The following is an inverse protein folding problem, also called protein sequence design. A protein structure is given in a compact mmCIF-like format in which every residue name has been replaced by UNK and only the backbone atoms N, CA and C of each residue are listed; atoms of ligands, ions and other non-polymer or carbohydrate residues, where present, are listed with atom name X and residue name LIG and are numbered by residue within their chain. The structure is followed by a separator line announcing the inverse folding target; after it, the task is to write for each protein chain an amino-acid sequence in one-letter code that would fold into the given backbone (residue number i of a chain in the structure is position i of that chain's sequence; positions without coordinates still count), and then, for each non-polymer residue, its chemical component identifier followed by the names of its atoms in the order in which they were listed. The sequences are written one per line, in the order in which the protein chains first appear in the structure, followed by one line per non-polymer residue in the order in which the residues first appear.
data_IF_192522785822
#
_entry.id   IF_192522785822
#
_cell.length_a   1.000
_cell.length_b   1.000
_cell.length_c   1.000
_cell.angle_alpha   90.00
_cell.angle_beta   90.00
_cell.angle_gamma   90.00
#
_symmetry.space_group_name_H-M   'P 1'
#
loop_
_entity.id
_entity.type
_entity.pdbx_description
1 polymer ?
#
# COMPACT_ATOMS: atom_id res chain seq x y z
N UNK A 1 -0.21 -7.08 21.50
CA UNK A 1 0.74 -8.35 21.16
C UNK A 1 0.59 -8.90 19.90
N UNK A 2 0.37 -8.49 18.75
CA UNK A 2 0.45 -8.99 17.57
C UNK A 2 1.28 -7.77 16.32
N UNK A 3 1.91 -6.95 16.52
CA UNK A 3 2.26 -6.19 16.32
C UNK A 3 3.62 -6.60 15.06
N UNK A 4 3.38 -6.44 14.07
CA UNK A 4 4.33 -7.13 12.89
C UNK A 4 5.27 -5.75 12.62
N UNK A 5 6.93 -5.09 12.56
CA UNK A 5 8.05 -4.20 11.87
C UNK A 5 7.02 -3.81 10.79
N UNK A 6 7.41 -2.82 10.57
CA UNK A 6 7.17 -2.48 8.79
C UNK A 6 8.73 -2.85 7.57
N UNK A 7 9.31 -3.39 8.13
CA UNK A 7 10.33 -4.45 7.59
C UNK A 7 9.49 -5.48 7.28
N UNK A 8 9.08 -6.11 8.55
CA UNK A 8 8.40 -7.72 8.51
C UNK A 8 7.58 -7.34 7.03
N UNK A 9 6.23 -6.38 7.37
CA UNK A 9 5.70 -6.06 6.48
C UNK A 9 5.91 -6.07 5.26
N UNK A 10 6.58 -5.05 4.71
CA UNK A 10 7.27 -5.35 3.32
C UNK A 10 7.97 -6.63 3.09
N UNK A 11 8.33 -6.87 3.85
CA UNK A 11 9.11 -8.30 3.71
C UNK A 11 7.83 -9.32 3.30
N UNK A 12 6.65 -9.42 3.75
CA UNK A 12 5.63 -9.97 3.54
C UNK A 12 4.90 -9.99 2.34
N UNK A 13 4.53 -8.29 2.20
CA UNK A 13 3.98 -7.53 0.92
C UNK A 13 4.21 -7.49 -0.50
N UNK A 14 5.85 -7.28 -0.26
CA UNK A 14 6.63 -7.08 -1.54
C UNK A 14 7.43 -8.12 -1.60
N UNK A 15 8.86 -8.07 -0.65
CA UNK A 15 10.13 -9.04 -1.21
C UNK A 15 10.11 -10.76 -1.22
N UNK A 16 9.19 -11.21 -0.44
CA UNK A 16 8.39 -12.30 -0.90
C UNK A 16 8.25 -12.58 -2.03
N UNK A 17 6.77 -11.74 -2.03
CA UNK A 17 6.56 -12.25 -3.91
C UNK A 17 7.53 -11.66 -4.23
N UNK A 18 8.40 -11.10 -5.03
CA UNK A 18 9.15 -10.75 -6.05
C UNK A 18 10.44 -11.52 -6.33
N UNK A 19 10.66 -11.97 -4.62
CA UNK A 19 11.50 -13.36 -5.19
C UNK A 19 11.54 -14.70 -5.76
N UNK A 20 9.85 -14.96 -5.28
CA UNK A 20 9.07 -16.24 -6.26
C UNK A 20 9.03 -15.77 -7.92
N UNK A 21 8.78 -14.64 -7.71
CA UNK A 21 8.58 -14.19 -9.42
C UNK A 21 9.77 -13.69 -9.97
N UNK A 22 10.69 -13.79 -9.14
CA UNK A 22 11.93 -13.11 -10.06
C UNK A 22 11.91 -11.49 -10.46
N UNK A 23 11.66 -10.71 -9.71
CA UNK A 23 11.40 -9.56 -10.26
C UNK A 23 11.92 -8.76 -8.41
N UNK A 24 12.43 -7.70 -8.73
CA UNK A 24 13.26 -6.77 -7.84
C UNK A 24 12.33 -5.93 -7.15
N UNK A 25 12.73 -5.77 -5.58
CA UNK A 25 11.30 -5.12 -5.15
C UNK A 25 11.94 -4.11 -3.91
N UNK A 26 13.63 -3.84 -4.34
CA UNK A 26 14.00 -3.36 -3.30
C UNK A 26 14.45 -1.96 -3.28
N UNK A 27 14.38 -1.66 -2.04
CA UNK A 27 14.08 0.15 -1.95
C UNK A 27 15.23 0.58 -2.02
N UNK A 28 16.21 0.71 -3.17
CA UNK A 28 18.09 1.05 -3.12
C UNK A 28 17.93 1.73 -4.55
N UNK A 29 19.36 2.64 -4.59
CA UNK A 29 20.09 3.44 -5.78
C UNK A 29 19.98 2.04 -6.83
N UNK A 30 19.80 2.54 -8.13
CA UNK A 30 19.44 1.58 -9.08
C UNK A 30 18.26 0.93 -9.36
N UNK A 31 17.26 0.51 -8.34
CA UNK A 31 16.04 0.20 -8.15
C UNK A 31 15.02 0.87 -8.99
N UNK A 32 14.16 0.35 -9.72
CA UNK A 32 12.67 0.43 -10.50
C UNK A 32 11.85 1.45 -9.07
N UNK A 33 11.40 2.56 -9.30
CA UNK A 33 10.92 3.47 -8.37
C UNK A 33 9.49 3.10 -8.35
N UNK A 34 9.23 1.62 -7.77
CA UNK A 34 7.88 1.15 -7.41
C UNK A 34 7.76 1.71 -5.81
N UNK A 35 7.02 2.30 -5.79
CA UNK A 35 6.76 2.73 -4.25
C UNK A 35 5.68 3.27 -3.56
N UNK A 36 4.94 2.61 -2.30
CA UNK A 36 3.99 3.55 -2.08
C UNK A 36 3.83 4.10 -0.74
N UNK A 37 3.75 5.17 -0.17
CA UNK A 37 3.74 6.16 0.56
C UNK A 37 2.29 5.80 1.53
N UNK A 38 2.81 5.58 2.67
CA UNK A 38 1.67 5.90 3.49
C UNK A 38 1.55 6.33 4.82
N UNK A 39 0.55 7.28 5.39
CA UNK A 39 0.22 7.70 6.13
C UNK A 39 -0.11 6.94 7.75
N UNK A 40 0.22 7.55 9.18
CA UNK A 40 -0.02 7.31 10.32
C UNK A 40 -0.96 7.90 10.70
N UNK A 41 -2.05 8.44 10.18
CA UNK A 41 -2.89 9.31 10.27
C UNK A 41 -4.48 7.45 10.16
N UNK A 42 -5.30 8.34 11.41
CA UNK A 42 -6.29 7.01 11.58
C UNK A 42 -7.36 7.68 10.36
N UNK A 43 -7.99 6.23 9.84
CA UNK A 43 -9.32 6.61 9.18
C UNK A 43 -9.88 5.92 8.71
N UNK A 44 -11.54 6.04 8.72
CA UNK A 44 -12.64 5.27 8.45
C UNK A 44 -12.71 4.47 7.19
N UNK A 45 -12.39 2.91 6.71
CA UNK A 45 -12.82 2.50 5.48
C UNK A 45 -14.67 2.86 5.12
N UNK A 46 -14.34 3.28 3.56
CA UNK A 46 -16.09 3.82 3.11
C UNK A 46 -15.82 3.21 1.76
N UNK A 47 -16.62 2.02 2.12
CA UNK A 47 -16.60 0.78 1.00
C UNK A 47 -17.42 2.24 -0.43
N UNK A 48 -18.39 3.34 0.02
CA UNK A 48 -18.87 3.63 -0.77
C UNK A 48 -17.92 4.35 -1.91
N UNK A 49 -16.86 4.81 -1.37
CA UNK A 49 -15.50 5.31 -2.22
C UNK A 49 -14.88 4.39 -2.77
N UNK A 50 -14.97 2.99 -3.32
CA UNK A 50 -14.01 2.46 -3.78
C UNK A 50 -14.38 2.39 -5.06
N UNK A 51 -12.72 2.49 -5.54
CA UNK A 51 -12.79 2.50 -7.07
C UNK A 51 -13.29 1.29 -7.89
N UNK A 52 -13.01 -0.20 -7.23
CA UNK A 52 -13.99 -1.16 -7.41
C UNK A 52 -15.36 -1.16 -7.84
N UNK A 53 -15.53 -1.62 -8.55
CA UNK A 53 -16.94 -2.05 -9.34
C UNK A 53 -17.72 -2.73 -7.46
N UNK A 54 -17.22 -3.64 -7.20
CA UNK A 54 -18.27 -4.15 -5.91
C UNK A 54 -17.42 -4.08 -4.51
N UNK A 55 -18.87 -3.07 -4.26
CA UNK A 55 -18.51 -2.20 -2.49
C UNK A 55 -18.74 -3.37 -1.31
N UNK A 56 -19.12 -4.32 -2.16
CA UNK A 56 -19.31 -5.42 -0.82
C UNK A 56 -17.51 -5.58 0.12
N UNK A 57 -17.56 -5.41 1.19
CA UNK A 57 -16.43 -5.69 2.60
C UNK A 57 -16.91 -5.87 3.43
N UNK A 58 -16.14 -6.84 4.25
CA UNK A 58 -16.89 -6.87 6.10
C UNK A 58 -15.88 -6.04 6.76
N UNK A 59 -15.07 -4.56 6.11
CA UNK A 59 -14.26 -3.92 6.49
C UNK A 59 -15.02 -2.25 6.75
N UNK A 60 -16.26 -2.50 5.99
CA UNK A 60 -16.70 -1.15 5.80
C UNK A 60 -17.08 -0.21 7.29
N UNK A 61 -16.58 0.83 7.28
CA UNK A 61 -16.26 1.52 8.55
C UNK A 61 -15.47 0.87 9.77
N UNK A 62 -14.71 0.20 9.18
CA UNK A 62 -13.44 0.39 10.51
C UNK A 62 -12.67 1.20 10.73
N UNK A 63 -11.87 1.77 11.34
CA UNK A 63 -11.07 2.42 11.62
C UNK A 63 -9.68 1.98 11.67
N UNK A 64 -9.18 2.33 10.88
CA UNK A 64 -7.91 1.79 10.39
C UNK A 64 -6.93 3.13 10.53
N UNK A 65 -5.38 2.49 10.21
CA UNK A 65 -4.25 3.48 10.56
C UNK A 65 -3.19 2.65 9.05
N UNK A 66 -2.33 3.75 7.87
CA UNK A 66 -1.57 2.93 7.12
C UNK A 66 -2.63 3.57 5.68
N UNK A 67 -3.21 4.93 5.65
CA UNK A 67 -3.99 5.37 4.35
C UNK A 67 -2.86 5.01 3.49
N UNK A 68 -3.16 4.32 2.15
CA UNK A 68 -2.68 4.71 1.10
C UNK A 68 -2.17 6.54 0.65
N UNK A 69 -1.43 7.43 0.46
CA UNK A 69 -1.23 8.61 0.43
C UNK A 69 -0.88 8.88 -1.60
N UNK A 70 0.37 7.91 -1.51
CA UNK A 70 1.08 7.76 -3.19
C UNK A 70 1.20 6.37 -3.47
N UNK A 71 0.83 6.17 -4.69
CA UNK A 71 0.89 5.03 -5.17
C UNK A 71 2.56 5.37 -6.70
N UNK A 72 3.36 5.19 -6.56
CA UNK A 72 4.30 5.52 -7.52
C UNK A 72 4.90 3.87 -8.16
N UNK A 73 4.66 4.26 -9.98
CA UNK A 73 5.15 2.97 -10.58
C UNK A 73 5.99 3.56 -11.57
N UNK A 74 7.40 2.98 -11.45
CA UNK A 74 7.98 2.83 -12.26
C UNK A 74 8.82 4.75 -12.68
N UNK A 75 8.51 5.64 -11.51
CA UNK A 75 9.02 6.28 -10.76
C UNK A 75 7.34 8.04 -11.58
N UNK A 76 6.63 7.08 -12.00
CA UNK A 76 5.41 8.03 -12.20
C UNK A 76 4.25 7.77 -11.00
N UNK A 77 3.43 8.93 -10.35
CA UNK A 77 2.46 9.08 -9.58
C UNK A 77 1.62 8.29 -9.97
N UNK A 78 1.30 7.21 -10.10
CA UNK A 78 -0.21 6.35 -10.54
C UNK A 78 -1.51 6.90 -9.61
N UNK A 79 -1.23 7.00 -8.56
CA UNK A 79 -2.67 7.49 -7.78
C UNK A 79 -2.35 8.29 -6.59
N UNK A 80 -2.89 9.31 -6.36
CA UNK A 80 -2.42 10.28 -5.23
C UNK A 80 -4.48 10.45 -4.51
N UNK A 81 -3.67 10.74 -3.30
CA UNK A 81 -5.29 10.90 -2.68
C UNK A 81 -5.20 12.07 -1.91
N UNK A 82 -3.72 12.54 -1.80
CA UNK A 82 -3.77 14.48 -1.28
C UNK A 82 -4.42 15.59 -2.26
N UNK A 83 -3.99 14.85 -3.90
CA UNK A 83 -4.79 15.59 -5.16
C UNK A 83 -6.57 15.52 -4.90
N UNK A 84 -6.88 14.76 -3.79
CA UNK A 84 -8.69 14.56 -4.23
C UNK A 84 -9.73 14.89 -3.30
#
# INVERSE_FOLDING_TARGET
ENAISMKTLAKLMSNNPSFMTGTDSHIREGSEANLVILSDEAWKIDSTKFVTRSRNTPYDGWEVVGKVEYTIAKGEIVYDNAGA
#
